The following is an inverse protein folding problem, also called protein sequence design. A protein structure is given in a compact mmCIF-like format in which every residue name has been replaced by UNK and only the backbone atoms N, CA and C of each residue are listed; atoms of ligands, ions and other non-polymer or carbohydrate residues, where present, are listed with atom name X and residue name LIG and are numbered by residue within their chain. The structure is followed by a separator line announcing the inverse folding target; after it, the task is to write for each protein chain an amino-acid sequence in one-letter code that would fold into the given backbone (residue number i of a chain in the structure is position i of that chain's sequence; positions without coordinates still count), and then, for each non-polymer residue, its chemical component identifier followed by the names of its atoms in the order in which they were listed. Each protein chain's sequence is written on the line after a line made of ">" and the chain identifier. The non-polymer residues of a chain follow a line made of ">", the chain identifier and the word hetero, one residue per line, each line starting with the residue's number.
data_IF_414852157855
#
_entry.id   IF_414852157855
#
_cell.length_a   1.000
_cell.length_b   1.000
_cell.length_c   1.000
_cell.angle_alpha   90.00
_cell.angle_beta   90.00
_cell.angle_gamma   90.00
#
_symmetry.space_group_name_H-M   'P 1'
#
loop_
_entity.id
_entity.type
_entity.pdbx_description
1 polymer ?
#
# COMPACT_ATOMS: atom_id res chain seq x y z
N UNK A 1 13.45 20.63 -5.30
CA UNK A 1 12.93 19.33 -4.89
C UNK A 1 14.11 18.19 -5.00
N UNK A 2 14.56 17.68 -3.94
CA UNK A 2 15.33 16.96 -4.31
C UNK A 2 14.11 14.88 -4.27
N UNK A 3 14.89 13.82 -4.18
CA UNK A 3 13.88 12.62 -4.40
C UNK A 3 13.59 12.60 -2.69
N UNK A 4 15.31 13.17 -2.14
CA UNK A 4 14.30 13.17 -0.54
C UNK A 4 13.78 13.74 0.01
N UNK A 5 13.50 14.73 0.13
CA UNK A 5 12.41 16.00 -0.31
C UNK A 5 10.90 15.52 -0.51
N UNK A 6 10.74 14.87 -1.45
CA UNK A 6 9.35 14.16 -2.47
C UNK A 6 8.90 13.00 -1.22
N UNK A 7 10.18 12.30 -0.93
CA UNK A 7 10.06 11.30 0.29
C UNK A 7 9.08 11.87 1.19
N UNK A 8 10.24 12.64 2.00
CA UNK A 8 9.70 13.27 3.48
C UNK A 8 7.84 14.10 2.75
N UNK A 9 8.09 14.96 2.05
CA UNK A 9 6.41 15.48 1.50
C UNK A 9 5.75 14.41 1.07
N UNK A 10 5.63 13.13 0.97
CA UNK A 10 4.76 12.37 0.41
C UNK A 10 4.68 11.40 1.86
N UNK A 11 5.91 10.80 2.98
CA UNK A 11 5.28 10.50 4.24
C UNK A 11 4.86 11.59 4.93
N UNK A 12 4.69 12.78 4.94
CA UNK A 12 4.21 13.92 5.84
C UNK A 12 2.59 13.75 5.45
N UNK A 13 2.39 14.01 4.07
CA UNK A 13 0.96 13.35 3.23
C UNK A 13 0.23 11.92 3.90
N UNK A 14 0.87 11.09 3.90
CA UNK A 14 -0.05 9.77 4.40
C UNK A 14 0.49 9.51 5.88
N UNK A 15 0.72 10.40 6.34
CA UNK A 15 0.70 10.46 8.05
C UNK A 15 1.66 9.53 8.27
N UNK A 16 2.90 8.81 7.36
CA UNK A 16 3.66 7.69 7.22
C UNK A 16 5.02 8.13 8.73
N UNK A 17 5.49 7.45 8.84
CA UNK A 17 7.30 7.62 9.74
C UNK A 17 7.95 7.74 8.69
N UNK A 18 7.81 7.41 7.66
CA UNK A 18 9.22 7.49 6.32
C UNK A 18 8.23 6.71 4.79
N UNK A 19 8.93 7.24 3.90
CA UNK A 19 8.05 7.10 2.61
C UNK A 19 9.54 6.95 1.71
N UNK A 20 9.48 5.69 1.02
CA UNK A 20 9.99 5.58 -0.54
C UNK A 20 9.51 5.44 -1.68
N UNK A 21 10.10 6.17 -2.62
CA UNK A 21 9.88 6.14 -3.98
C UNK A 21 10.38 5.20 -4.94
N UNK A 22 9.93 4.11 -5.85
CA UNK A 22 10.16 3.46 -6.69
C UNK A 22 9.56 3.51 -7.82
N UNK A 23 10.74 3.08 -8.95
CA UNK A 23 10.61 3.74 -10.10
C UNK A 23 10.06 2.57 -10.79
N UNK A 24 9.05 2.04 -10.75
CA UNK A 24 7.73 0.72 -11.70
C UNK A 24 6.79 1.33 -11.74
N UNK A 25 6.14 0.17 -12.59
CA UNK A 25 5.00 0.15 -13.39
C UNK A 25 3.58 0.28 -12.72
N UNK A 26 3.97 -1.01 -11.36
CA UNK A 26 2.40 -1.39 -10.81
C UNK A 26 3.42 -1.96 -9.34
N UNK A 27 2.36 -2.26 -8.24
CA UNK A 27 2.58 -1.98 -6.59
C UNK A 27 2.83 -3.50 -6.37
N UNK A 28 3.22 -4.51 -7.00
CA UNK A 28 3.48 -5.79 -6.91
C UNK A 28 4.73 -5.74 -7.22
N UNK A 29 5.36 -4.81 -8.63
CA UNK A 29 6.85 -4.79 -8.73
C UNK A 29 7.46 -3.75 -7.87
N UNK A 30 7.03 -2.88 -7.18
CA UNK A 30 7.76 -2.05 -6.00
C UNK A 30 7.78 -3.20 -4.65
N UNK A 31 6.75 -3.92 -4.63
CA UNK A 31 7.26 -4.88 -2.81
C UNK A 31 8.07 -5.98 -3.60
N UNK A 32 8.70 -6.28 -4.81
CA UNK A 32 9.26 -7.35 -5.40
C UNK A 32 11.25 -6.17 -5.31
N UNK A 33 10.67 -5.29 -5.65
CA UNK A 33 12.23 -4.28 -5.88
C UNK A 33 12.33 -3.81 -4.28
N UNK A 34 11.67 -3.97 -3.23
CA UNK A 34 12.16 -2.93 -2.21
C UNK A 34 12.84 -4.41 -1.47
N UNK A 35 12.65 -5.92 -1.97
CA UNK A 35 12.92 -7.07 -1.16
C UNK A 35 13.02 -7.30 0.23
N UNK A 36 11.99 -6.57 0.74
CA UNK A 36 11.55 -7.17 1.81
C UNK A 36 10.70 -8.12 2.48
N UNK A 37 10.27 -8.95 0.99
CA UNK A 37 9.48 -10.52 1.09
C UNK A 37 10.50 -11.55 0.70
N UNK A 38 11.18 -12.28 1.56
CA UNK A 38 12.40 -13.12 1.15
C UNK A 38 11.68 -14.68 1.18
N UNK A 39 12.33 -15.39 0.58
CA UNK A 39 11.99 -16.86 0.14
C UNK A 39 11.23 -17.64 1.36
N UNK A 40 11.77 -17.11 2.33
CA UNK A 40 11.00 -18.22 3.48
C UNK A 40 9.81 -17.27 4.21
N UNK A 41 9.30 -16.73 3.65
CA UNK A 41 8.30 -15.67 4.36
C UNK A 41 6.77 -16.62 3.22
N UNK A 42 5.39 -16.45 4.62
CA UNK A 42 4.22 -16.91 3.50
C UNK A 42 3.92 -15.17 2.90
N UNK A 43 3.08 -15.39 1.61
CA UNK A 43 2.67 -13.70 1.33
C UNK A 43 0.83 -14.26 0.50
N UNK A 44 0.25 -14.21 1.45
CA UNK A 44 -1.46 -13.96 1.55
C UNK A 44 -1.89 -12.57 0.99
N UNK A 45 -2.79 -13.19 -0.45
CA UNK A 45 -2.70 -12.16 -1.19
C UNK A 45 -4.53 -12.36 -1.66
N UNK A 46 -4.85 -10.99 -1.35
CA UNK A 46 -6.44 -10.42 -2.24
C UNK A 46 -5.69 -9.22 -3.07
N UNK A 47 -5.85 -9.68 -4.31
CA UNK A 47 -5.15 -8.61 -5.61
C UNK A 47 -6.02 -9.06 -6.84
N UNK A 48 -7.44 -8.42 -6.76
CA UNK A 48 -7.99 -8.29 -8.04
C UNK A 48 -7.62 -8.42 -9.70
N UNK A 49 -6.59 -7.52 -9.09
CA UNK A 49 -5.94 -6.62 -10.97
C UNK A 49 -4.45 -7.79 -11.22
N UNK A 50 -3.66 -8.03 -9.78
CA UNK A 50 -2.67 -8.27 -9.81
C UNK A 50 -1.96 -10.17 -9.14
N UNK A 51 -3.19 -10.65 -9.30
CA UNK A 51 -2.97 -12.17 -8.80
C UNK A 51 -1.97 -12.92 -9.68
N UNK A 52 -1.68 -12.66 -10.55
CA UNK A 52 -0.80 -13.03 -11.85
C UNK A 52 0.55 -12.74 -11.38
N UNK A 53 0.48 -11.15 -11.13
CA UNK A 53 1.78 -10.64 -10.79
C UNK A 53 2.40 -11.03 -9.67
N UNK A 54 1.74 -11.22 -8.76
CA UNK A 54 2.41 -11.83 -7.29
C UNK A 54 2.72 -13.58 -7.80
N UNK A 55 2.30 -14.02 -8.81
CA UNK A 55 2.57 -15.22 -8.28
C UNK A 55 3.59 -15.66 -9.46
N UNK A 56 3.96 -14.18 -10.37
CA UNK A 56 5.22 -14.38 -10.51
C UNK A 56 6.38 -13.69 -10.29
N UNK A 57 6.10 -12.72 -9.98
CA UNK A 57 6.91 -12.04 -8.78
C UNK A 57 7.38 -12.46 -7.36
N UNK A 58 6.70 -13.55 -6.72
CA UNK A 58 7.24 -14.03 -5.60
C UNK A 58 7.38 -15.45 -5.82
N UNK A 59 8.01 -15.96 -7.11
CA UNK A 59 8.01 -17.50 -7.05
C UNK A 59 8.63 -18.12 -6.06
N UNK A 60 9.78 -17.53 -5.43
CA UNK A 60 9.95 -18.52 -4.83
C UNK A 60 9.98 -18.23 -3.18
N UNK A 61 8.86 -17.33 -3.43
CA UNK A 61 7.82 -17.54 -1.49
C UNK A 61 6.82 -18.64 -1.66
N UNK A 62 6.28 -18.85 -0.16
CA UNK A 62 5.24 -19.18 -0.36
C UNK A 62 3.74 -18.16 -0.46
N UNK A 63 3.16 -18.28 -1.52
CA UNK A 63 2.17 -17.32 -2.41
C UNK A 63 0.58 -18.11 -2.31
N UNK A 64 -0.23 -17.27 -1.28
CA UNK A 64 -1.61 -17.98 -1.21
C UNK A 64 -2.64 -17.08 -1.34
N UNK A 65 -3.43 -17.11 -2.66
CA UNK A 65 -4.00 -16.33 -3.07
C UNK A 65 -5.60 -16.82 -2.32
N UNK A 66 -6.16 -15.73 -1.55
CA UNK A 66 -7.71 -15.67 -1.49
C UNK A 66 -8.66 -14.98 -2.19
N UNK A 67 -9.82 -15.44 -2.66
CA UNK A 67 -11.00 -15.31 -3.09
C UNK A 67 -12.19 -14.07 -2.95
N UNK A 68 -10.93 -13.53 -1.30
CA UNK A 68 -12.47 -12.05 -1.11
C UNK A 68 -11.11 -11.73 0.08
N UNK A 69 -11.29 -10.03 0.32
CA UNK A 69 -10.92 -9.31 1.11
C UNK A 69 -11.25 -9.81 2.96
N UNK A 70 -11.69 -10.96 3.09
CA UNK A 70 -12.01 -11.40 4.66
C UNK A 70 -11.02 -11.22 5.39
N UNK A 71 -11.36 -11.08 7.05
CA UNK A 71 -10.63 -11.75 8.17
C UNK A 71 -10.62 -12.93 8.33
N UNK A 72 -11.78 -14.05 7.58
CA UNK A 72 -11.59 -15.41 7.83
C UNK A 72 -10.69 -16.34 6.62
N UNK A 73 -10.76 -15.36 5.28
CA UNK A 73 -9.92 -15.86 4.57
C UNK A 73 -8.01 -15.38 4.81
N UNK A 74 -7.98 -14.18 4.74
CA UNK A 74 -6.93 -14.01 5.36
C UNK A 74 -6.27 -15.38 6.72
N UNK A 75 -6.65 -15.58 7.84
CA UNK A 75 -6.67 -16.30 9.04
C UNK A 75 -6.48 -17.78 8.76
N UNK A 76 -7.46 -18.52 7.75
CA UNK A 76 -7.40 -19.62 7.47
C UNK A 76 -6.02 -19.64 6.46
N UNK A 77 -5.65 -19.06 5.34
CA UNK A 77 -4.60 -19.00 4.76
C UNK A 77 -2.89 -18.89 5.46
N UNK A 78 -3.37 -18.19 6.29
CA UNK A 78 -1.98 -18.23 7.46
C UNK A 78 -1.84 -19.32 8.76
N UNK A 79 -2.88 -20.47 8.30
CA UNK A 79 -2.93 -21.51 9.33
C UNK A 79 -1.47 -22.39 9.29
N UNK A 80 -0.99 -22.58 10.09
CA UNK A 80 0.24 -23.79 10.22
C UNK A 80 1.52 -22.71 9.63
N UNK A 81 1.91 -21.59 9.67
CA UNK A 81 3.07 -20.92 9.60
C UNK A 81 3.56 -19.93 10.96
N UNK A 82 4.65 -20.35 11.40
CA UNK A 82 5.07 -19.63 12.46
C UNK A 82 5.89 -18.66 12.00
N UNK A 83 4.70 -17.37 12.40
CA UNK A 83 4.86 -15.89 12.05
C UNK A 83 6.15 -15.38 13.14
N UNK A 84 6.84 -14.24 12.75
CA UNK A 84 7.87 -13.62 13.75
C UNK A 84 7.49 -12.64 13.14
N UNK A 85 8.14 -11.45 14.03
CA UNK A 85 8.41 -9.75 13.81
C UNK A 85 10.02 -9.61 13.89
N UNK A 86 10.94 -10.51 14.51
CA UNK A 86 12.77 -10.25 14.08
C UNK A 86 12.72 -10.64 12.72
N UNK A 87 13.73 -9.70 12.76
CA UNK A 87 14.77 -9.55 11.37
C UNK A 87 15.53 -10.49 11.36
N UNK A 88 15.82 -11.66 11.54
CA UNK A 88 16.06 -13.38 11.33
C UNK A 88 14.60 -14.19 10.70
N UNK A 89 13.24 -13.87 11.26
CA UNK A 89 12.77 -14.91 11.17
C UNK A 89 11.88 -14.98 10.21
N UNK A 90 10.90 -15.88 10.05
CA UNK A 90 9.99 -15.80 8.77
C UNK A 90 9.01 -15.02 8.81
N UNK A 91 8.40 -14.08 7.72
CA UNK A 91 7.43 -13.26 7.92
C UNK A 91 6.20 -13.84 7.35
N UNK A 92 4.90 -13.22 7.87
CA UNK A 92 3.68 -13.71 7.33
C UNK A 92 2.93 -12.05 6.55
N UNK A 93 2.42 -11.71 5.66
CA UNK A 93 2.48 -10.73 4.81
C UNK A 93 1.12 -11.04 4.38
N UNK A 94 0.10 -10.13 4.73
CA UNK A 94 -1.24 -9.64 4.12
C UNK A 94 -1.08 -9.08 2.93
N UNK A 95 -1.45 -9.03 2.35
CA UNK A 95 -1.82 -7.81 1.00
C UNK A 95 -3.01 -7.95 0.81
N UNK A 96 -3.27 -6.71 0.41
CA UNK A 96 -5.08 -6.18 0.13
C UNK A 96 -4.79 -5.02 -0.50
N UNK A 97 -5.95 -5.00 -1.66
CA UNK A 97 -6.46 -3.56 -1.85
C UNK A 97 -7.29 -2.93 -1.39
N UNK A 98 -7.12 -1.41 -0.38
CA UNK A 98 -7.92 -0.75 -0.25
C UNK A 98 -9.43 -0.69 -0.75
N UNK A 99 -9.19 -0.46 -2.15
CA UNK A 99 -10.36 -0.56 -3.09
C UNK A 99 -9.88 -1.85 -4.19
N UNK A 100 -10.82 -3.03 -4.51
CA UNK A 100 -10.15 -3.69 -5.37
C UNK A 100 -10.28 -3.19 -6.95
N UNK A 101 -9.78 -3.36 -7.98
CA UNK A 101 -9.58 -3.15 -9.22
C UNK A 101 -11.38 -3.25 -9.94
N UNK A 102 -11.52 -4.09 -10.92
CA UNK A 102 -12.87 -3.72 -11.77
C UNK A 102 -13.85 -4.26 -10.45
N UNK A 103 -13.99 -5.37 -10.05
CA UNK A 103 -14.73 -5.51 -9.00
C UNK A 103 -15.36 -4.44 -7.82
N UNK A 104 -14.44 -3.88 -7.83
CA UNK A 104 -14.05 -2.57 -6.17
C UNK A 104 -15.07 -3.26 -5.30
N UNK A 105 -14.70 -4.27 -4.84
CA UNK A 105 -14.51 -4.71 -3.56
C UNK A 105 -13.51 -3.72 -2.28
N UNK A 106 -14.51 -3.51 -1.37
CA UNK A 106 -13.81 -2.85 -0.40
C UNK A 106 -13.36 -3.81 1.06
N UNK A 107 -12.33 -3.34 1.43
CA UNK A 107 -11.66 -4.79 2.55
C UNK A 107 -12.11 -3.67 3.56
N UNK A 108 -12.07 -4.31 4.74
CA UNK A 108 -12.50 -3.32 5.96
C UNK A 108 -10.95 -3.93 6.94
N UNK A 109 -10.28 -3.02 6.37
CA UNK A 109 -8.87 -2.68 6.82
C UNK A 109 -8.91 -2.43 8.01
N UNK A 110 -9.49 -2.22 9.08
CA UNK A 110 -9.62 -1.77 10.36
C UNK A 110 -9.56 -3.42 11.13
N UNK A 111 -10.46 -4.08 10.46
CA UNK A 111 -11.32 -5.61 11.15
C UNK A 111 -9.30 -6.33 10.63
N UNK A 112 -9.04 -6.21 9.83
CA UNK A 112 -7.81 -6.89 8.75
C UNK A 112 -6.68 -6.68 9.61
N UNK A 113 -6.55 -5.58 9.82
CA UNK A 113 -5.21 -5.00 10.80
C UNK A 113 -5.50 -5.08 12.25
N UNK A 114 -6.41 -5.62 12.73
CA UNK A 114 -6.38 -6.16 13.80
C UNK A 114 -6.13 -7.76 13.91
N UNK A 115 -6.61 -8.66 13.63
CA UNK A 115 -6.48 -9.78 12.47
C UNK A 115 -4.68 -9.91 12.68
N UNK A 116 -4.63 -9.09 11.72
CA UNK A 116 -3.08 -9.17 11.27
C UNK A 116 -2.27 -9.10 12.70
N UNK A 117 -2.77 -8.29 13.31
CA UNK A 117 -1.75 -8.27 14.52
C UNK A 117 -1.62 -9.73 15.63
N UNK A 118 -3.06 -10.23 15.56
CA UNK A 118 -3.21 -11.25 16.49
C UNK A 118 -2.49 -12.37 15.35
N UNK A 119 -2.82 -12.35 14.38
CA UNK A 119 -1.95 -13.50 13.92
C UNK A 119 -0.44 -13.11 13.43
N UNK A 120 0.01 -12.06 13.98
CA UNK A 120 1.39 -11.61 13.38
C UNK A 120 2.13 -11.69 12.41
N UNK A 121 1.02 -10.85 11.50
CA UNK A 121 0.99 -10.63 10.10
C UNK A 121 1.25 -9.17 9.85
N UNK A 122 2.06 -9.28 8.61
CA UNK A 122 2.30 -7.50 8.01
C UNK A 122 1.15 -7.49 7.43
N UNK A 123 0.63 -6.20 7.54
CA UNK A 123 -0.91 -6.08 6.92
C UNK A 123 -0.30 -4.68 5.78
N UNK A 124 -0.34 -5.09 4.58
CA UNK A 124 0.30 -4.58 3.37
C UNK A 124 -1.29 -4.16 2.85
N UNK A 125 -1.09 -2.73 1.99
CA UNK A 125 -2.36 -2.56 1.43
C UNK A 125 -1.86 -0.99 0.21
N UNK A 126 -1.88 -1.84 -0.70
CA UNK A 126 -2.67 -1.22 -2.28
C UNK A 126 -4.08 -0.32 -1.99
N UNK A 127 -3.35 0.95 -2.12
CA UNK A 127 -3.99 2.48 -2.02
C UNK A 127 -4.41 3.02 -3.54
N UNK A 128 -3.95 2.51 -4.12
CA UNK A 128 -3.75 3.27 -5.32
C UNK A 128 -5.43 3.76 -5.85
N UNK A 129 -6.06 3.04 -5.68
CA UNK A 129 -7.68 3.60 -5.90
C UNK A 129 -7.75 4.45 -5.29
N UNK A 130 -7.83 4.00 -3.91
CA UNK A 130 -8.46 5.42 -3.12
C UNK A 130 -7.69 6.87 -2.22
N UNK A 131 -6.41 5.93 -3.04
CA UNK A 131 -5.27 7.42 -2.57
C UNK A 131 -5.39 7.61 -1.23
N UNK A 132 -4.09 8.20 -0.78
CA UNK A 132 -4.16 9.12 0.62
C UNK A 132 -5.38 9.96 0.79
N UNK A 133 -5.93 10.80 -0.34
CA UNK A 133 -7.13 11.76 0.23
C UNK A 133 -8.47 10.50 0.63
N UNK A 134 -8.62 9.46 -0.32
CA UNK A 134 -9.81 8.99 0.23
C UNK A 134 -9.94 8.32 1.20
N UNK A 135 -8.46 7.68 1.84
CA UNK A 135 -8.27 6.29 2.64
C UNK A 135 -6.83 6.43 3.42
N UNK A 136 -7.06 6.07 4.31
CA UNK A 136 -6.01 6.41 5.32
C UNK A 136 -5.46 4.75 6.25
N UNK A 137 -4.76 4.07 5.19
CA UNK A 137 -4.84 2.67 5.73
C UNK A 137 -3.66 2.45 6.89
N UNK A 138 -2.67 3.31 7.20
CA UNK A 138 -1.77 3.34 8.43
C UNK A 138 -2.40 3.52 9.95
N UNK A 139 -2.90 4.22 9.79
CA UNK A 139 -4.29 4.98 10.70
C UNK A 139 -5.33 3.25 10.93
N UNK A 140 -5.55 3.08 9.83
CA UNK A 140 -6.12 1.24 10.10
C UNK A 140 -5.90 0.21 10.50
N UNK A 141 -4.60 0.26 10.35
CA UNK A 141 -3.70 -0.45 11.24
C UNK A 141 -2.97 -1.38 9.82
N UNK A 142 -3.04 -0.76 8.30
CA UNK A 142 -1.60 -1.52 7.89
C UNK A 142 -0.51 -1.18 8.23
N UNK A 143 0.82 -1.62 8.60
CA UNK A 143 1.65 -1.37 8.52
C UNK A 143 3.48 -1.00 7.36
N UNK A 144 2.13 -1.43 6.31
CA UNK A 144 3.10 -0.66 4.31
C UNK A 144 1.92 -0.51 3.57
N UNK A 145 1.84 1.15 3.19
CA UNK A 145 1.15 1.18 2.02
C UNK A 145 1.85 1.75 0.77
N UNK A 146 1.61 1.32 -0.34
CA UNK A 146 1.84 1.29 -1.04
C UNK A 146 0.74 1.99 -2.47
N UNK A 147 1.19 2.90 -3.50
CA UNK A 147 0.23 3.92 -3.88
C UNK A 147 1.29 4.43 -4.97
N UNK A 148 0.45 3.98 -6.31
CA UNK A 148 0.92 3.98 -7.56
C UNK A 148 0.47 5.73 -7.81
N UNK A 149 1.42 6.74 -8.15
CA UNK A 149 1.35 8.06 -7.87
C UNK A 149 1.14 8.63 -9.16
N UNK A 150 1.44 7.61 -10.21
CA UNK A 150 0.92 7.67 -11.84
C UNK A 150 -0.40 8.13 -11.76
N UNK A 151 -1.36 7.57 -10.93
CA UNK A 151 -2.64 7.44 -10.89
C UNK A 151 -3.55 8.72 -10.54
N UNK A 152 -2.94 9.20 -9.17
CA UNK A 152 -3.10 9.94 -8.60
C UNK A 152 -2.51 11.36 -8.60
N UNK A 153 -0.91 11.64 -8.80
CA UNK A 153 -0.33 12.23 -8.77
C UNK A 153 -0.23 13.28 -9.69
N UNK A 154 -1.30 13.07 -10.84
CA UNK A 154 -1.75 13.67 -11.62
C UNK A 154 -1.54 13.81 -13.64
N UNK A 155 -1.34 12.90 -13.79
CA UNK A 155 -1.52 12.83 -15.19
C UNK A 155 -0.22 13.53 -16.13
N UNK A 156 0.83 13.81 -15.40
CA UNK A 156 1.82 14.39 -15.94
C UNK A 156 3.09 13.79 -15.09
N UNK A 157 2.71 12.52 -14.55
CA UNK A 157 4.13 12.15 -13.74
C UNK A 157 5.12 11.47 -14.69
N UNK A 158 6.35 12.35 -14.86
CA UNK A 158 7.07 11.80 -16.37
C UNK A 158 7.62 10.69 -16.41
N UNK A 159 7.44 9.70 -15.29
CA UNK A 159 7.96 7.81 -14.95
C UNK A 159 6.71 7.44 -14.37
N UNK A 160 6.33 5.97 -14.37
CA UNK A 160 5.60 5.34 -13.61
C UNK A 160 6.58 4.96 -11.85
N UNK A 161 5.60 5.57 -11.08
CA UNK A 161 6.51 5.71 -9.42
C UNK A 161 5.11 4.97 -8.88
N UNK A 162 5.69 4.26 -7.90
CA UNK A 162 4.97 3.63 -6.41
C UNK A 162 5.84 4.42 -5.29
N UNK A 163 5.39 4.90 -4.58
CA UNK A 163 5.58 5.19 -3.20
C UNK A 163 5.15 4.01 -1.71
N UNK A 164 6.01 3.99 -1.05
CA UNK A 164 6.00 2.62 -0.06
C UNK A 164 6.08 3.78 0.99
N UNK A 165 4.94 3.50 1.46
CA UNK A 165 4.55 4.39 3.08
C UNK A 165 4.93 3.37 4.19
N UNK A 166 5.57 3.41 5.25
CA UNK A 166 5.69 3.07 6.67
C UNK A 166 4.86 3.31 7.66
N UNK A 167 4.37 2.69 8.50
CA UNK A 167 3.54 3.14 9.76
C UNK A 167 4.32 3.53 10.54
N UNK A 168 3.98 4.78 11.77
CA UNK A 168 5.01 5.08 12.66
C UNK A 168 4.55 3.89 13.81
N UNK A 169 5.72 3.91 14.34
CA UNK A 169 5.40 2.77 15.28
C UNK A 169 4.82 3.31 16.78
N UNK A 170 3.80 4.23 16.72
CA UNK A 170 3.46 4.91 18.16
C UNK A 170 2.20 3.92 18.36
N UNK A 171 2.10 3.47 19.67
CA UNK A 171 1.09 2.97 19.94
C UNK A 171 0.74 3.97 21.28
N UNK A 172 -0.48 4.29 21.53
CA UNK A 172 -0.85 4.89 23.12
C UNK A 172 -0.38 4.09 24.47
N UNK A 173 0.08 5.00 24.75
CA UNK A 173 0.43 4.64 26.62
C UNK A 173 2.11 4.33 26.11
N UNK A 174 3.02 4.46 25.44
CA UNK A 174 4.41 4.14 25.21
C UNK A 174 4.67 2.68 24.67
N UNK A 175 3.80 1.99 24.27
CA UNK A 175 3.89 0.53 23.44
C UNK A 175 4.61 0.80 21.79
N UNK A 176 5.58 0.13 22.01
CA UNK A 176 5.93 -0.28 20.67
C UNK A 176 5.19 -1.23 19.72
N UNK A 177 4.66 -0.90 18.77
CA UNK A 177 3.77 -1.94 17.81
C UNK A 177 4.92 -2.71 16.89
N UNK A 178 5.31 -3.62 17.33
CA UNK A 178 6.56 -4.54 16.62
C UNK A 178 6.14 -4.44 15.52
N UNK A 179 5.22 -4.77 14.68
CA UNK A 179 4.87 -5.10 13.32
C UNK A 179 5.32 -3.90 12.65
N UNK A 180 5.17 -2.89 13.00
CA UNK A 180 5.45 -1.46 12.33
C UNK A 180 7.18 -1.30 12.28
N UNK A 181 7.62 -1.55 13.53
CA UNK A 181 9.24 -1.52 13.66
C UNK A 181 9.48 -2.50 12.89
N UNK A 182 8.98 -3.71 12.56
CA UNK A 182 9.58 -4.91 12.04
C UNK A 182 9.69 -4.21 10.57
N UNK A 183 8.31 -3.98 9.77
CA UNK A 183 8.13 -3.01 8.60
C UNK A 183 9.14 -1.88 8.04
N UNK A 184 9.04 -1.22 9.26
CA UNK A 184 10.39 0.15 9.07
C UNK A 184 11.79 -0.82 8.82
N UNK A 185 12.25 -1.69 9.67
CA UNK A 185 13.54 -2.18 9.86
C UNK A 185 13.82 -2.76 8.02
N UNK A 186 12.82 -3.57 7.77
CA UNK A 186 12.70 -4.17 6.24
C UNK A 186 13.09 -3.08 5.35
N UNK A 187 12.40 -1.44 5.29
CA UNK A 187 12.45 -0.87 4.25
C UNK A 187 13.73 -0.28 4.30
N UNK A 188 14.31 -0.35 5.99
CA UNK A 188 15.70 0.61 6.19
C UNK A 188 16.58 0.04 5.47
N UNK A 189 16.50 -1.57 5.57
CA UNK A 189 17.75 -2.32 5.02
C UNK A 189 17.70 -2.79 3.63
N UNK A 190 16.27 -2.06 3.12
CA UNK A 190 15.99 -2.34 1.45
C UNK A 190 17.12 -0.98 0.68
N UNK A 191 18.24 -1.88 -0.47
CA UNK A 191 18.68 -1.40 -1.28
C UNK A 191 18.11 -0.37 -1.90
N UNK A 192 17.34 0.46 -1.83
CA UNK A 192 16.88 1.02 -2.58
C UNK A 192 17.23 2.01 -3.70
N UNK A 193 17.08 1.73 -4.78
CA UNK A 193 18.16 2.18 -5.90
C UNK A 193 17.61 3.60 -5.98
N UNK A 194 18.82 4.25 -5.52
CA UNK A 194 18.53 6.24 -5.75
C UNK A 194 18.06 6.61 -6.88
N UNK A 195 16.79 7.01 -6.82
CA UNK A 195 15.82 7.35 -8.44
C UNK A 195 16.78 8.90 -8.39
N UNK A 196 17.01 8.93 -9.54
CA UNK A 196 17.85 10.16 -9.90
C UNK A 196 16.71 11.05 -10.65
N UNK A 197 16.01 12.13 -10.15
CA UNK A 197 15.00 13.34 -10.86
C UNK A 197 15.74 13.84 -11.67
N UNK A 198 15.55 14.60 -12.74
CA UNK A 198 15.69 15.84 -12.94
C UNK A 198 15.46 16.52 -12.19
N UNK A 199 15.34 17.90 -12.40
CA UNK A 199 14.91 19.28 -12.02
C UNK A 199 13.52 19.52 -12.65
N UNK A 200 13.36 18.88 -13.72
CA UNK A 200 11.80 18.83 -14.59
C UNK A 200 10.86 18.13 -13.92
N UNK A 201 11.60 17.33 -13.50
CA UNK A 201 10.55 15.67 -13.31
C UNK A 201 9.82 15.82 -11.73
N UNK A 202 11.23 16.25 -10.90
CA UNK A 202 11.00 16.55 -9.66
C UNK A 202 10.18 17.90 -9.65
N UNK A 203 10.02 19.02 -10.40
CA UNK A 203 8.81 19.78 -10.41
C UNK A 203 7.52 19.26 -11.04
N UNK A 204 7.30 18.29 -11.56
CA UNK A 204 6.17 17.75 -12.32
C UNK A 204 5.70 17.24 -11.11
N UNK A 205 5.87 16.44 -10.40
CA UNK A 205 6.04 15.66 -9.30
C UNK A 205 5.31 17.03 -8.12
N UNK A 206 6.15 17.39 -8.11
CA UNK A 206 5.64 18.55 -6.94
C UNK A 206 4.40 19.52 -7.22
N UNK A 207 3.92 19.61 -8.01
CA UNK A 207 3.02 19.95 -9.16
C UNK A 207 1.65 19.41 -8.52
N UNK A 208 1.93 18.37 -9.30
CA UNK A 208 0.78 16.78 -9.26
C UNK A 208 0.35 17.08 -7.76
N UNK A 209 1.52 16.91 -6.70
CA UNK A 209 0.90 16.81 -5.39
C UNK A 209 0.50 17.74 -4.25
N UNK A 210 0.81 19.40 -5.26
CA UNK A 210 0.28 20.45 -4.76
C UNK A 210 -1.09 20.38 -5.12
N UNK A 211 -1.88 20.33 -6.26
CA UNK A 211 -3.09 19.97 -6.71
C UNK A 211 -3.71 18.91 -6.67
N UNK A 212 -3.20 17.89 -5.14
CA UNK A 212 -3.62 16.70 -5.30
C UNK A 212 -5.48 16.77 -4.81
N UNK A 213 -5.18 17.62 -3.67
CA UNK A 213 -6.29 17.26 -2.90
C UNK A 213 -7.75 18.10 -3.85
N UNK A 214 -7.47 19.32 -4.49
CA UNK A 214 -8.65 20.17 -4.82
C UNK A 214 -9.15 19.20 -6.41
N UNK A 215 -8.09 18.18 -6.84
CA UNK A 215 -8.40 17.10 -7.61
C UNK A 215 -8.86 15.65 -7.14
N UNK A 216 -8.90 15.50 -6.15
CA UNK A 216 -9.41 14.27 -5.87
C UNK A 216 -11.04 14.82 -5.01
N UNK A 217 -11.20 16.17 -4.66
CA UNK A 217 -12.20 16.61 -4.23
C UNK A 217 -13.12 16.46 -5.15
N UNK A 218 -12.75 17.42 -6.45
CA UNK A 218 -13.44 17.24 -7.28
C UNK A 218 -13.94 15.91 -8.05
N UNK A 219 -12.71 15.06 -7.95
CA UNK A 219 -13.49 13.57 -8.43
C UNK A 219 -14.65 12.97 -7.58
N UNK A 220 -13.89 13.13 -5.88
CA UNK A 220 -15.77 12.31 -5.35
C UNK A 220 -16.89 12.76 -5.61
N UNK A 221 -16.62 14.51 -5.62
CA UNK A 221 -17.95 15.18 -5.63
C UNK A 221 -19.15 14.70 -6.87
N UNK A 222 -17.89 14.59 -7.90
CA UNK A 222 -18.45 14.53 -9.60
C UNK A 222 -19.21 12.85 -9.22
N UNK A 223 -18.16 11.47 -8.75
CA UNK A 223 -18.46 10.61 -8.52
C UNK A 223 -19.90 10.67 -7.67
N UNK A 224 -19.83 10.84 -6.71
CA UNK A 224 -21.09 10.87 -6.00
C UNK A 224 -22.31 11.80 -6.34
N UNK A 225 -22.13 12.74 -7.39
CA UNK A 225 -23.33 13.27 -7.90
C UNK A 225 -23.85 12.54 -8.93
N UNK A 226 -22.65 11.69 -9.60
CA UNK A 226 -23.00 10.63 -10.77
C UNK A 226 -23.94 9.54 -10.15
N UNK A 227 -23.26 9.12 -8.92
CA UNK A 227 -24.16 8.22 -8.39
C UNK A 227 -25.27 7.92 -7.71
N UNK A 228 -25.53 9.49 -7.36
CA UNK A 228 -26.83 9.59 -6.82
C UNK A 228 -28.05 9.71 -7.91
N UNK A 229 -27.28 10.27 -9.03
CA UNK A 229 -28.09 10.26 -10.21
C UNK A 229 -28.91 8.81 -10.93
N UNK A 230 -27.86 8.14 -10.69
CA UNK A 230 -28.02 6.77 -11.33
C UNK A 230 -28.84 6.30 -10.76
N UNK A 231 -28.81 6.32 -9.34
CA UNK A 231 -29.68 5.28 -8.26
C UNK A 231 -31.12 6.21 -7.95
N UNK A 232 -31.66 7.10 -8.48
CA UNK A 232 -32.38 8.01 -8.76
C UNK A 232 -32.71 7.71 -10.28
N UNK A 233 -32.33 6.51 -11.09
CA UNK A 233 -33.29 6.46 -12.41
C UNK A 233 -33.50 5.30 -12.20
N UNK A 234 -35.04 5.20 -12.33
CA UNK A 234 -35.77 3.51 -12.52
C UNK A 234 -35.27 2.93 -13.98
N UNK A 235 -33.97 3.54 -14.48
CA UNK A 235 -33.85 2.64 -16.05
C UNK A 235 -32.27 1.95 -15.98
N UNK A 236 -31.89 1.90 -14.27
CA UNK A 236 -30.33 1.75 -13.89
C UNK A 236 -30.85 0.54 -12.76
#
# INVERSE_FOLDING_TARGET
>A
MDVQQLEESWAARAGAREARLVAVSHVPAALSLLGIVRPSDRLVVFADDFADAFARGFDACDVVLVGEPSVAAFTAASEGFDASFDAGGSHLWWFVNSIGGFGLRGADLRALGRAAREARALLVVDNTVASVFGCDPLRLGAVLSLEALDRVCAGVAPRKLVAASVARSQLKRHRVDAAAECAHALLADCGASALDFSANEACMLERGLSSLDARMQAHFDRARALAEYLAANEMV
#
